data_IF_831845019721
#
_entry.id   IF_831845019721
#
_cell.length_a   1.000
_cell.length_b   1.000
_cell.length_c   1.000
_cell.angle_alpha   90.00
_cell.angle_beta   90.00
_cell.angle_gamma   90.00
#
_symmetry.space_group_name_H-M   'P 1'
#
loop_
_entity.id
_entity.type
_entity.pdbx_description
1 polymer ?
#
# COMPACT_ATOMS: atom_id res chain seq x y z
N UNK A 1 -26.69 2.88 -11.35
CA UNK A 1 -26.32 4.05 -9.67
C UNK A 1 -27.27 3.39 -8.84
N UNK A 2 -26.53 2.14 -8.10
CA UNK A 2 -27.25 1.81 -6.76
C UNK A 2 -26.92 2.57 -5.21
N UNK A 3 -27.39 2.44 -4.68
CA UNK A 3 -27.15 2.97 -3.30
C UNK A 3 -26.59 2.18 -2.64
N UNK A 4 -25.04 2.25 -1.75
CA UNK A 4 -24.20 1.36 -0.76
C UNK A 4 -25.17 0.16 0.03
N UNK A 5 -25.23 -0.58 0.20
CA UNK A 5 -25.88 -1.64 1.59
C UNK A 5 -25.40 -0.51 2.84
N UNK A 6 -26.16 -0.17 3.48
CA UNK A 6 -26.42 0.40 4.76
C UNK A 6 -25.29 0.36 5.82
N UNK A 7 -24.47 -1.00 5.40
CA UNK A 7 -23.79 -1.48 6.33
C UNK A 7 -22.32 -1.18 5.73
N UNK A 8 -21.94 -0.72 4.73
CA UNK A 8 -21.08 -0.03 4.42
C UNK A 8 -20.72 1.44 4.93
N UNK A 9 -21.89 1.75 4.85
CA UNK A 9 -22.21 3.67 5.06
C UNK A 9 -21.98 3.95 6.73
N UNK A 10 -22.50 2.91 7.55
CA UNK A 10 -22.06 2.57 8.81
C UNK A 10 -21.15 2.44 9.83
N UNK A 11 -19.66 1.78 8.76
CA UNK A 11 -18.45 1.22 8.66
C UNK A 11 -17.59 2.97 8.48
N UNK A 12 -17.86 3.17 7.41
CA UNK A 12 -17.24 4.47 6.91
C UNK A 12 -17.77 5.73 7.90
N UNK A 13 -18.78 5.91 8.28
CA UNK A 13 -19.50 7.15 9.26
C UNK A 13 -18.40 6.88 10.76
N UNK A 14 -17.90 5.43 11.12
CA UNK A 14 -17.32 5.48 12.30
C UNK A 14 -15.71 5.49 12.23
N UNK A 15 -15.58 5.49 10.93
CA UNK A 15 -14.02 5.83 10.51
C UNK A 15 -13.42 7.09 10.59
N UNK A 16 -14.74 7.74 10.22
CA UNK A 16 -14.71 9.48 9.62
C UNK A 16 -14.81 10.15 10.82
N UNK A 17 -14.59 9.65 12.44
CA UNK A 17 -15.41 10.87 13.42
C UNK A 17 -15.70 12.16 13.27
N UNK A 18 -17.03 12.41 13.49
CA UNK A 18 -17.62 13.02 14.02
C UNK A 18 -17.02 14.53 15.16
N UNK A 19 -16.28 15.32 14.31
CA UNK A 19 -15.71 16.50 14.85
C UNK A 19 -16.54 17.39 14.75
N UNK A 20 -17.72 18.10 15.42
CA UNK A 20 -18.40 19.71 14.98
C UNK A 20 -16.54 20.46 15.87
N UNK A 21 -16.83 21.13 14.45
CA UNK A 21 -15.60 22.12 14.98
C UNK A 21 -16.49 23.57 14.23
N UNK A 22 -16.96 24.52 14.64
CA UNK A 22 -17.30 26.02 14.83
C UNK A 22 -16.06 26.92 15.03
N UNK A 23 -15.22 27.61 14.44
CA UNK A 23 -14.63 28.70 14.28
C UNK A 23 -13.69 29.01 13.06
N UNK A 24 -14.37 31.05 13.37
CA UNK A 24 -13.93 31.83 12.09
C UNK A 24 -12.59 31.94 12.23
N UNK A 25 -12.53 32.54 10.78
CA UNK A 25 -11.05 32.89 10.09
C UNK A 25 -11.10 34.25 10.25
N UNK A 26 -9.77 34.56 11.30
CA UNK A 26 -9.02 35.59 11.57
C UNK A 26 -8.01 35.61 11.15
N UNK A 27 -7.06 36.38 10.17
CA UNK A 27 -6.34 36.53 9.56
C UNK A 27 -4.99 37.41 10.75
N UNK A 28 -4.14 36.67 10.46
CA UNK A 28 -2.73 37.05 10.78
C UNK A 28 -1.55 37.76 10.61
N UNK A 29 -1.53 39.04 10.41
CA UNK A 29 -0.30 39.42 9.75
C UNK A 29 1.57 38.68 10.47
N UNK A 30 2.46 38.75 8.85
CA UNK A 30 3.50 38.47 9.34
C UNK A 30 4.17 39.07 9.62
N UNK A 31 5.67 39.38 10.62
CA UNK A 31 6.89 40.10 11.03
C UNK A 31 8.04 38.60 9.93
N UNK A 32 8.13 40.00 9.43
CA UNK A 32 10.08 39.39 8.74
C UNK A 32 10.59 39.36 10.11
N UNK A 33 12.04 38.10 9.83
CA UNK A 33 12.62 37.75 10.22
C UNK A 33 13.83 36.47 10.79
N UNK A 34 15.02 37.02 9.97
CA UNK A 34 16.26 36.17 9.97
C UNK A 34 16.67 34.72 10.40
N UNK A 35 17.83 35.20 9.26
CA UNK A 35 18.63 34.18 8.91
C UNK A 35 19.72 33.31 10.01
N UNK A 36 19.49 31.77 9.71
CA UNK A 36 20.34 31.23 10.82
C UNK A 36 20.69 29.70 10.95
N UNK A 37 21.43 29.24 10.06
CA UNK A 37 21.27 27.89 9.82
C UNK A 37 22.31 26.81 11.40
N UNK A 38 22.09 25.71 11.17
CA UNK A 38 22.82 24.80 12.07
C UNK A 38 21.99 23.18 11.55
N UNK A 39 22.88 22.44 10.87
CA UNK A 39 22.31 21.05 10.41
C UNK A 39 22.45 20.21 12.26
N UNK A 40 21.13 19.34 12.37
CA UNK A 40 21.85 18.76 13.93
C UNK A 40 21.82 17.36 13.42
N UNK A 41 22.61 16.79 12.35
CA UNK A 41 22.59 15.61 12.34
C UNK A 41 23.95 14.97 12.27
N UNK A 42 24.36 14.55 13.66
CA UNK A 42 25.89 13.97 13.42
C UNK A 42 25.53 12.46 13.75
N UNK A 43 26.26 11.72 12.77
CA UNK A 43 26.33 10.51 12.46
C UNK A 43 27.48 9.83 13.94
N UNK A 44 26.91 8.36 14.05
CA UNK A 44 27.91 7.94 15.05
C UNK A 44 28.48 6.25 13.91
N UNK A 45 30.18 6.00 14.58
CA UNK A 45 30.72 5.38 14.02
C UNK A 45 30.52 3.90 14.28
N UNK A 46 30.77 3.25 13.45
CA UNK A 46 30.64 1.56 13.67
C UNK A 46 31.86 0.81 13.29
N UNK A 47 32.26 0.01 14.39
CA UNK A 47 32.96 -0.53 14.41
C UNK A 47 32.74 -2.21 14.10
N UNK A 48 33.32 -3.00 13.84
CA UNK A 48 33.15 -4.67 13.09
C UNK A 48 33.15 -5.53 13.87
N UNK A 49 32.13 -6.51 14.38
CA UNK A 49 32.50 -7.64 14.43
C UNK A 49 31.77 -9.15 13.99
N UNK A 50 32.60 -9.79 14.05
CA UNK A 50 32.39 -11.31 13.44
C UNK A 50 31.52 -12.31 13.62
N UNK A 51 31.12 -12.91 12.31
CA UNK A 51 30.96 -14.19 12.39
C UNK A 51 30.02 -14.94 13.32
N UNK A 52 28.70 -15.49 12.80
CA UNK A 52 28.63 -17.20 12.64
C UNK A 52 27.79 -18.02 12.19
N UNK A 53 27.48 -18.60 10.80
CA UNK A 53 26.94 -19.45 10.16
C UNK A 53 26.33 -20.46 11.27
N UNK A 54 25.87 -21.52 10.69
CA UNK A 54 24.61 -22.80 10.68
C UNK A 54 23.38 -23.02 9.77
N UNK A 55 23.01 -24.28 9.41
CA UNK A 55 22.02 -24.15 7.95
C UNK A 55 20.71 -24.96 8.62
N UNK A 56 19.68 -24.54 7.75
CA UNK A 56 18.50 -25.59 8.33
C UNK A 56 17.80 -25.69 6.48
N UNK A 57 18.33 -26.77 5.79
CA UNK A 57 17.21 -27.91 5.42
C UNK A 57 15.95 -27.45 4.86
N UNK A 58 15.97 -28.10 3.47
CA UNK A 58 14.70 -28.19 2.59
C UNK A 58 14.63 -29.37 2.84
N UNK A 59 12.98 -29.92 2.69
CA UNK A 59 12.31 -30.67 2.31
C UNK A 59 10.82 -30.47 1.76
N UNK A 60 10.91 -31.11 0.60
CA UNK A 60 9.82 -31.76 -0.72
C UNK A 60 10.32 -33.19 -0.51
N UNK A 61 9.22 -34.36 -1.26
CA UNK A 61 8.01 -33.93 -1.33
C UNK A 61 7.34 -35.85 -1.61
N UNK A 62 6.24 -35.46 -2.59
CA UNK A 62 5.08 -36.65 -2.95
C UNK A 62 3.76 -36.36 -2.10
N UNK A 63 2.84 -36.15 -2.74
CA UNK A 63 2.05 -36.97 -3.60
C UNK A 63 1.03 -38.33 -3.50
N UNK A 64 0.10 -37.77 -3.37
CA UNK A 64 -1.23 -38.40 -3.05
C UNK A 64 -2.63 -38.03 -4.11
N UNK A 65 -3.14 -38.85 -4.91
CA UNK A 65 -4.19 -38.62 -5.44
C UNK A 65 -5.71 -38.45 -3.97
N UNK A 66 -6.51 -37.22 -4.42
CA UNK A 66 -7.73 -36.82 -3.72
C UNK A 66 -9.00 -37.25 -4.29
N UNK A 67 -9.65 -38.20 -3.62
CA UNK A 67 -11.54 -38.18 -4.07
C UNK A 67 -12.13 -37.09 -4.12
N UNK A 68 -12.84 -36.27 -5.03
CA UNK A 68 -14.00 -35.68 -5.57
C UNK A 68 -14.79 -35.28 -3.78
N UNK A 69 -14.80 -33.80 -3.66
CA UNK A 69 -15.26 -34.06 -2.17
C UNK A 69 -16.79 -32.94 -2.34
N UNK A 70 -17.63 -33.59 -1.30
CA UNK A 70 -18.92 -33.38 -0.96
C UNK A 70 -19.07 -31.86 -0.42
N UNK A 71 -20.13 -31.24 -0.70
CA UNK A 71 -20.47 -30.18 -1.00
C UNK A 71 -19.85 -29.07 0.46
N UNK A 72 -19.65 -29.32 1.47
CA UNK A 72 -19.14 -29.06 3.21
C UNK A 72 -17.74 -28.70 2.76
N UNK A 73 -17.20 -29.05 1.59
CA UNK A 73 -15.60 -29.18 1.31
C UNK A 73 -15.78 -28.09 0.58
N UNK A 74 -16.33 -26.91 -0.16
CA UNK A 74 -15.80 -26.59 -1.22
C UNK A 74 -15.65 -25.19 -0.48
N UNK A 75 -16.23 -24.28 0.57
CA UNK A 75 -16.03 -23.15 1.08
C UNK A 75 -14.58 -23.01 1.89
N UNK A 76 -14.50 -24.25 2.02
CA UNK A 76 -12.87 -24.06 2.72
C UNK A 76 -11.65 -23.54 2.00
N UNK A 77 -12.00 -24.03 0.73
CA UNK A 77 -11.39 -23.78 -0.85
C UNK A 77 -11.29 -22.45 -1.29
N UNK A 78 -12.60 -21.53 -0.68
CA UNK A 78 -12.95 -19.77 -1.14
C UNK A 78 -12.57 -19.46 0.30
N UNK A 79 -11.66 -18.05 0.31
CA UNK A 79 -11.13 -17.05 1.06
C UNK A 79 -11.95 -16.14 0.22
N UNK A 80 -12.14 -15.19 1.34
CA UNK A 80 -12.96 -13.52 1.12
C UNK A 80 -11.48 -12.82 0.91
N UNK A 81 -11.33 -12.68 -0.70
CA UNK A 81 -10.15 -11.37 -0.96
C UNK A 81 -9.97 -10.36 0.33
N UNK A 82 -10.50 -9.70 1.06
CA UNK A 82 -10.80 -8.47 1.80
C UNK A 82 -10.47 -9.04 3.30
N UNK A 83 -10.70 -10.25 3.73
CA UNK A 83 -9.97 -10.64 4.71
C UNK A 83 -8.66 -11.66 4.68
N UNK A 84 -8.20 -11.95 3.10
CA UNK A 84 -7.03 -12.52 3.16
C UNK A 84 -5.95 -11.95 2.72
N UNK A 85 -6.12 -10.49 2.31
CA UNK A 85 -5.07 -9.52 1.93
C UNK A 85 -5.08 -8.21 3.32
N UNK A 86 -3.72 -8.69 3.14
CA UNK A 86 -3.03 -7.77 4.66
C UNK A 86 -2.29 -6.61 4.18
N UNK A 87 -2.38 -5.51 3.96
CA UNK A 87 -1.57 -4.08 3.64
C UNK A 87 -0.79 -3.95 5.20
N UNK A 88 0.58 -3.55 4.75
CA UNK A 88 1.34 -3.32 5.69
C UNK A 88 2.51 -2.07 5.36
N UNK A 89 2.19 -1.13 6.51
CA UNK A 89 3.12 0.02 6.15
C UNK A 89 4.79 -0.02 7.08
N UNK A 90 5.32 0.58 6.16
CA UNK A 90 6.99 0.02 6.56
C UNK A 90 7.62 1.29 6.43
N UNK A 91 8.51 1.23 7.64
CA UNK A 91 9.26 2.73 7.68
C UNK A 91 11.03 2.28 7.09
N UNK A 92 11.28 1.47 6.57
CA UNK A 92 12.70 1.34 6.16
C UNK A 92 13.36 -0.55 6.34
N UNK A 93 13.90 -0.66 5.31
CA UNK A 93 14.76 -1.95 5.38
C UNK A 93 14.61 -2.82 6.27
N UNK A 94 14.97 -1.91 7.55
CA UNK A 94 15.10 -2.87 9.47
C UNK A 94 14.18 -3.19 9.69
N UNK A 95 13.02 -2.80 9.79
CA UNK A 95 11.69 -2.85 9.93
C UNK A 95 10.98 -3.45 9.15
N UNK A 96 11.42 -3.56 7.73
CA UNK A 96 10.65 -4.60 7.15
C UNK A 96 11.41 -6.44 7.14
N UNK A 97 12.78 -6.19 7.73
CA UNK A 97 13.56 -7.45 7.88
C UNK A 97 12.85 -7.61 9.45
N UNK A 98 12.82 -7.40 10.38
CA UNK A 98 11.83 -7.64 11.55
C UNK A 98 10.40 -7.49 11.00
N UNK A 99 9.96 -7.46 10.39
CA UNK A 99 8.75 -7.53 9.97
C UNK A 99 7.41 -6.94 10.95
N UNK A 100 8.11 -5.49 11.14
CA UNK A 100 7.74 -4.81 11.67
C UNK A 100 7.04 -3.71 11.19
N UNK A 101 5.33 -3.82 10.96
CA UNK A 101 4.71 -2.79 10.01
C UNK A 101 4.38 -1.39 11.33
N UNK A 102 3.86 -0.42 10.47
CA UNK A 102 3.96 1.04 11.71
C UNK A 102 2.34 1.03 11.36
N UNK A 103 1.86 -0.01 10.35
CA UNK A 103 0.57 -0.01 10.70
C UNK A 103 0.20 -1.34 9.62
N UNK A 104 -1.13 -1.83 10.27
CA UNK A 104 -1.36 -3.20 9.29
C UNK A 104 -3.20 -3.14 9.20
N UNK A 105 -3.58 -2.93 7.96
CA UNK A 105 -5.09 -2.61 7.50
C UNK A 105 -5.48 -3.53 6.71
N UNK A 106 -6.85 -3.80 6.69
CA UNK A 106 -7.09 -4.48 5.25
C UNK A 106 -7.87 -3.80 4.24
N UNK A 107 -7.95 -4.05 2.85
CA UNK A 107 -8.82 -3.34 1.80
C UNK A 107 -9.68 -3.28 2.12
N UNK A 108 -10.37 -1.96 1.16
CA UNK A 108 -11.84 -1.68 2.04
C UNK A 108 -12.72 -2.60 0.87
N UNK A 109 -11.84 -2.37 -0.92
CA UNK A 109 -12.51 -3.01 -1.62
C UNK A 109 -11.71 -4.06 -2.92
N UNK A 110 -11.91 -5.31 -3.16
CA UNK A 110 -11.20 -5.96 -4.22
C UNK A 110 -11.65 -6.77 -5.68
N UNK A 111 -13.10 -6.04 -5.62
CA UNK A 111 -13.65 -5.94 -6.56
C UNK A 111 -13.01 -5.78 -7.96
N UNK A 112 -11.95 -4.76 -7.98
CA UNK A 112 -11.64 -4.46 -9.18
C UNK A 112 -10.27 -5.27 -9.48
N UNK A 113 -10.09 -6.29 -8.82
CA UNK A 113 -9.03 -7.10 -9.12
C UNK A 113 -9.17 -8.33 -8.81
N UNK A 114 -10.15 -8.76 -8.11
CA UNK A 114 -10.83 -10.11 -7.67
C UNK A 114 -12.22 -10.22 -8.16
N UNK A 115 -12.75 -9.49 -9.22
CA UNK A 115 -14.38 -9.59 -9.19
C UNK A 115 -14.44 -9.52 -10.66
N UNK A 116 -14.07 -9.82 -11.28
CA UNK A 116 -14.47 -10.75 -12.98
C UNK A 116 -15.09 -11.79 -13.06
N UNK A 117 -16.04 -12.57 -11.91
CA UNK A 117 -16.92 -13.57 -11.70
C UNK A 117 -18.07 -12.92 -12.78
N UNK A 118 -18.10 -13.82 -13.70
CA UNK A 118 -19.92 -13.59 -14.28
C UNK A 118 -20.81 -13.87 -13.32
N UNK A 119 -20.66 -14.13 -12.08
CA UNK A 119 -21.17 -14.61 -10.51
C UNK A 119 -21.55 -13.57 -9.82
N UNK A 120 -22.46 -12.68 -9.53
CA UNK A 120 -22.44 -11.24 -8.53
C UNK A 120 -22.02 -11.90 -7.25
N UNK A 121 -22.43 -13.28 -7.04
CA UNK A 121 -22.13 -13.85 -5.13
C UNK A 121 -20.69 -14.28 -5.07
N UNK A 122 -19.81 -13.83 -6.08
CA UNK A 122 -18.22 -14.44 -6.47
C UNK A 122 -17.38 -13.22 -6.28
N UNK A 123 -17.82 -11.93 -6.35
CA UNK A 123 -16.73 -10.77 -6.08
C UNK A 123 -16.43 -10.98 -5.02
N UNK A 124 -15.20 -10.17 -4.75
CA UNK A 124 -14.17 -10.34 -4.29
C UNK A 124 -13.56 -11.56 -3.41
N UNK A 125 -13.74 -12.68 -3.54
CA UNK A 125 -13.46 -14.11 -3.82
C UNK A 125 -12.71 -14.57 -4.38
N UNK A 126 -11.44 -15.25 -3.63
CA UNK A 126 -10.08 -15.92 -4.18
C UNK A 126 -10.68 -17.68 -3.71
N UNK A 127 -10.23 -18.53 -4.99
CA UNK A 127 -10.91 -19.57 -4.74
C UNK A 127 -9.47 -20.35 -4.72
N UNK A 128 -9.75 -22.10 -4.56
CA UNK A 128 -8.59 -23.09 -4.90
C UNK A 128 -7.22 -22.95 -3.47
N UNK A 129 -7.80 -21.88 -2.35
CA UNK A 129 -6.61 -21.60 -1.31
C UNK A 129 -7.54 -22.09 -0.28
N UNK A 130 -6.37 -22.65 1.42
CA UNK A 130 -7.07 -23.24 2.25
C UNK A 130 -6.30 -22.17 3.43
N UNK A 131 -6.99 -21.49 3.80
CA UNK A 131 -6.39 -20.89 4.77
C UNK A 131 -5.01 -20.00 4.41
N UNK A 132 -5.35 -18.92 3.19
CA UNK A 132 -4.81 -17.91 2.63
C UNK A 132 -4.45 -16.91 3.21
N UNK A 133 -2.87 -16.54 3.18
CA UNK A 133 -2.90 -14.98 4.01
C UNK A 133 -1.78 -13.96 2.59
N UNK A 134 -2.17 -12.91 1.89
CA UNK A 134 -1.29 -12.09 1.39
C UNK A 134 -0.79 -11.04 2.14
N UNK A 135 0.36 -10.90 1.71
CA UNK A 135 1.02 -9.71 3.19
C UNK A 135 1.69 -8.79 2.05
N UNK A 136 0.98 -7.74 1.73
CA UNK A 136 1.40 -6.67 1.11
C UNK A 136 1.74 -5.24 1.88
N UNK A 137 3.10 -5.45 1.46
CA UNK A 137 3.99 -4.23 2.73
C UNK A 137 4.41 -3.07 1.28
N UNK A 138 3.90 -2.13 2.28
CA UNK A 138 4.15 -0.51 1.09
C UNK A 138 5.25 0.03 2.49
N UNK A 139 6.20 0.52 1.11
CA UNK A 139 7.46 1.79 1.93
C UNK A 139 6.43 2.85 2.21
N UNK A 140 6.52 3.65 3.34
CA UNK A 140 5.73 4.54 4.30
C UNK A 140 6.19 5.94 2.85
N UNK A 141 6.98 6.40 2.46
CA UNK A 141 7.23 7.44 1.88
C UNK A 141 7.40 7.10 0.39
N UNK A 142 7.90 5.76 -0.41
CA UNK A 142 7.66 5.46 -1.93
C UNK A 142 6.33 4.67 -2.54
N UNK A 143 5.84 4.36 -1.23
CA UNK A 143 4.56 3.21 -1.38
C UNK A 143 5.32 2.20 -2.73
N UNK A 144 6.35 2.26 -2.46
CA UNK A 144 7.17 0.69 -3.16
C UNK A 144 6.33 -0.74 -2.70
N UNK A 145 6.30 -1.64 -3.40
CA UNK A 145 5.35 -2.45 -2.78
C UNK A 145 5.88 -3.91 -3.22
N UNK A 146 5.16 -4.76 -1.54
CA UNK A 146 6.18 -5.54 -2.30
C UNK A 146 4.86 -7.14 -1.65
N UNK A 147 4.68 -8.32 -2.57
CA UNK A 147 4.00 -9.02 -2.16
C UNK A 147 4.31 -10.52 -1.40
N UNK A 148 4.36 -11.13 -0.57
CA UNK A 148 3.98 -12.38 -0.02
C UNK A 148 2.98 -13.03 -0.11
N UNK A 149 2.77 -14.77 -0.19
CA UNK A 149 1.31 -15.02 -0.65
C UNK A 149 1.66 -16.55 0.31
N UNK A 150 1.35 -16.97 1.52
CA UNK A 150 0.88 -17.96 1.95
C UNK A 150 -0.42 -18.56 2.19
N UNK A 151 -0.40 -19.85 2.01
CA UNK A 151 -1.35 -20.93 2.34
C UNK A 151 -1.25 -22.07 3.01
N UNK A 152 -2.46 -23.01 3.49
CA UNK A 152 -1.92 -24.37 4.21
C UNK A 152 -2.12 -25.56 3.16
N UNK A 153 -3.23 -25.16 1.89
CA UNK A 153 -3.00 -26.41 0.99
C UNK A 153 -3.48 -25.26 -0.05
N UNK A 154 -3.12 -26.16 -1.18
CA UNK A 154 -3.91 -25.56 -2.82
C UNK A 154 -4.06 -26.84 -3.55
N UNK A 155 -5.79 -26.52 -3.40
CA UNK A 155 -6.42 -27.61 -4.76
C UNK A 155 -7.12 -27.59 -5.66
N UNK A 156 -7.26 -27.90 -6.71
CA UNK A 156 -7.99 -27.69 -7.82
C UNK A 156 -9.61 -27.65 -8.00
N UNK A 157 -10.62 -27.29 -7.82
CA UNK A 157 -11.75 -27.48 -7.47
C UNK A 157 -12.27 -27.32 -8.66
N UNK A 158 -12.31 -28.08 -9.82
CA UNK A 158 -12.92 -28.47 -11.37
C UNK A 158 -12.67 -27.53 -12.19
N UNK A 159 -11.99 -26.06 -11.68
CA UNK A 159 -11.29 -25.28 -11.91
C UNK A 159 -9.69 -24.90 -11.53
N UNK A 160 -8.76 -24.02 -12.27
CA UNK A 160 -7.45 -23.87 -12.25
C UNK A 160 -7.38 -23.20 -10.79
N UNK A 161 -6.60 -23.00 -9.36
CA UNK A 161 -6.24 -21.84 -8.61
C UNK A 161 -6.33 -20.67 -9.39
N UNK A 162 -6.99 -19.44 -8.22
CA UNK A 162 -6.74 -18.25 -9.10
C UNK A 162 -4.81 -17.52 -8.99
N UNK A 163 -4.48 -17.07 -9.68
CA UNK A 163 -3.45 -16.51 -9.51
C UNK A 163 -2.99 -15.65 -8.80
N UNK A 164 -3.24 -15.28 -7.85
CA UNK A 164 -3.07 -14.14 -6.72
C UNK A 164 -2.38 -13.39 -7.01
N UNK A 165 -0.56 -13.90 -7.20
CA UNK A 165 0.01 -12.80 -7.45
C UNK A 165 -0.11 -12.12 -8.42
N UNK A 166 -0.58 -12.45 -9.90
CA UNK A 166 -0.62 -12.06 -11.14
C UNK A 166 -1.61 -10.98 -11.13
N UNK A 167 -2.76 -11.46 -10.72
CA UNK A 167 -3.94 -10.44 -10.25
C UNK A 167 -3.40 -9.27 -9.75
N UNK A 168 -2.71 -9.51 -8.49
CA UNK A 168 -2.14 -8.32 -7.69
C UNK A 168 -1.20 -7.62 -8.58
N UNK A 169 -0.50 -7.87 -9.04
CA UNK A 169 0.82 -7.46 -10.12
C UNK A 169 0.26 -6.56 -11.13
N UNK A 170 -0.96 -6.90 -11.58
CA UNK A 170 -1.71 -5.99 -12.86
C UNK A 170 -1.87 -4.91 -13.00
N UNK A 171 -2.49 -4.25 -11.69
CA UNK A 171 -2.98 -2.90 -11.19
C UNK A 171 -1.34 -2.34 -10.89
N UNK A 172 -0.40 -2.97 -10.55
CA UNK A 172 0.68 -2.14 -10.31
C UNK A 172 1.72 -2.06 -11.51
N UNK A 173 1.32 -2.84 -12.61
CA UNK A 173 2.35 -2.71 -13.73
C UNK A 173 3.74 -3.13 -14.13
N UNK A 174 4.06 -4.29 -12.89
CA UNK A 174 5.24 -5.09 -12.88
C UNK A 174 5.94 -4.20 -11.61
N UNK A 175 5.54 -2.94 -10.64
CA UNK A 175 6.21 -2.36 -10.10
C UNK A 175 5.99 -3.73 -8.66
N UNK A 176 5.04 -4.05 -8.37
CA UNK A 176 5.34 -4.84 -7.44
C UNK A 176 6.17 -6.23 -7.36
N UNK A 177 6.74 -5.96 -6.33
CA UNK A 177 8.30 -6.88 -6.15
C UNK A 177 7.64 -8.48 -5.10
N UNK A 178 8.02 -9.53 -5.67
CA UNK A 178 7.63 -10.91 -5.33
C UNK A 178 8.88 -11.37 -4.30
N UNK A 179 10.15 -10.49 -4.82
CA UNK A 179 11.45 -11.03 -4.13
C UNK A 179 11.46 -9.91 -2.86
N UNK A 180 11.45 -10.74 -1.89
CA UNK A 180 12.36 -9.98 -0.21
C UNK A 180 13.09 -9.30 -0.32
N UNK A 181 14.45 -9.93 -1.12
CA UNK A 181 15.71 -9.42 -0.88
C UNK A 181 15.68 -8.05 -1.60
N UNK A 182 15.57 -8.17 -2.82
CA UNK A 182 15.42 -7.15 -3.87
C UNK A 182 14.26 -5.96 -2.79
N UNK A 183 13.49 -6.66 -2.46
CA UNK A 183 12.43 -5.06 -1.59
C UNK A 183 13.36 -4.62 -0.91
N UNK A 184 14.39 -5.39 0.20
CA UNK A 184 15.38 -4.70 1.14
C UNK A 184 15.93 -3.81 0.50
N UNK A 185 16.32 -4.23 -0.75
CA UNK A 185 17.81 -3.40 -1.05
C UNK A 185 16.61 -2.26 -1.66
N UNK A 186 15.57 -2.01 -2.26
CA UNK A 186 14.67 -0.97 -3.07
C UNK A 186 14.58 0.01 -1.51
N UNK A 187 14.46 -0.81 -0.64
CA UNK A 187 13.77 0.37 0.59
C UNK A 187 14.88 1.27 1.10
N UNK A 188 16.68 0.77 0.83
CA UNK A 188 17.89 1.39 1.08
C UNK A 188 18.12 2.74 0.35
N UNK A 189 17.51 2.64 -1.14
CA UNK A 189 17.48 3.56 -1.82
C UNK A 189 16.30 4.72 -1.78
N UNK A 190 15.19 4.50 -0.91
CA UNK A 190 14.11 5.62 -1.01
C UNK A 190 14.35 6.40 -0.39
N UNK A 191 15.66 6.36 0.35
CA UNK A 191 16.02 7.96 1.34
C UNK A 191 16.35 8.84 0.37
N UNK A 192 16.73 8.44 -1.00
CA UNK A 192 16.79 9.48 -1.78
C UNK A 192 15.74 10.16 -2.61
N UNK A 193 14.56 9.95 -2.60
CA UNK A 193 13.48 10.37 -3.18
C UNK A 193 13.06 11.08 -2.39
N UNK A 194 12.49 10.82 -1.16
CA UNK A 194 12.41 11.80 0.06
C UNK A 194 13.12 13.20 0.43
N UNK A 195 14.34 12.61 0.22
CA UNK A 195 15.30 14.17 -0.13
C UNK A 195 14.40 15.48 -1.10
N UNK A 196 13.84 14.41 -2.40
CA UNK A 196 13.92 15.31 -3.42
C UNK A 196 12.44 15.93 -3.82
N UNK A 197 11.39 14.67 -2.38
CA UNK A 197 9.96 15.30 -2.04
C UNK A 197 10.30 16.20 -1.29
N UNK A 198 11.39 16.90 -0.16
CA UNK A 198 11.07 17.87 0.53
C UNK A 198 11.53 19.32 -0.08
N UNK A 199 12.02 19.61 -1.71
CA UNK A 199 12.13 20.25 -2.36
C UNK A 199 10.71 20.88 -2.90
N UNK A 200 9.54 20.19 -2.95
CA UNK A 200 8.36 20.35 -2.86
C UNK A 200 7.99 21.98 -2.68
N UNK A 201 7.29 22.80 -3.10
CA UNK A 201 6.47 23.69 -2.40
C UNK A 201 5.38 23.66 -1.70
N UNK A 202 5.41 23.85 -0.07
CA UNK A 202 5.02 23.18 0.81
C UNK A 202 3.32 24.38 0.87
N UNK A 203 2.33 24.34 0.69
CA UNK A 203 1.39 24.88 0.54
C UNK A 203 0.50 25.10 2.12
N UNK A 204 1.10 24.15 2.75
CA UNK A 204 0.77 24.23 4.14
C UNK A 204 2.08 23.04 5.16
N UNK A 205 1.73 23.54 6.27
CA UNK A 205 2.80 23.18 7.68
C UNK A 205 2.44 22.92 8.80
N UNK A 206 2.56 22.16 9.69
CA UNK A 206 2.17 22.40 11.15
C UNK A 206 3.43 21.05 12.07
N UNK A 207 3.39 21.51 13.25
CA UNK A 207 3.77 20.47 13.96
C UNK A 207 3.84 19.06 13.38
N UNK A 208 5.08 18.86 12.85
CA UNK A 208 5.74 17.40 12.31
C UNK A 208 4.51 16.77 11.08
N UNK A 209 4.62 17.84 10.67
CA UNK A 209 4.38 17.35 8.84
C UNK A 209 3.78 18.87 7.88
N UNK A 210 3.58 18.24 6.60
CA UNK A 210 3.35 19.43 5.62
C UNK A 210 2.70 18.73 4.17
N UNK A 211 1.91 19.95 3.44
CA UNK A 211 0.83 19.88 2.65
C UNK A 211 2.20 20.55 1.47
N UNK A 212 2.45 19.46 0.73
CA UNK A 212 3.44 19.31 -0.40
C UNK A 212 2.77 19.68 -1.77
N UNK A 213 2.71 20.59 -2.85
CA UNK A 213 2.30 20.75 -3.54
C UNK A 213 3.48 20.46 -5.05
N UNK A 214 3.64 19.12 -6.09
CA UNK A 214 4.14 19.26 -6.77
C UNK A 214 3.31 19.08 -8.19
N UNK A 215 3.78 20.45 -8.56
CA UNK A 215 3.52 20.63 -9.77
C UNK A 215 3.65 19.95 -11.27
N UNK A 216 2.74 20.09 -12.36
CA UNK A 216 2.73 19.25 -13.75
C UNK A 216 3.92 19.24 -14.08
N UNK A 217 3.81 18.03 -14.06
CA UNK A 217 5.12 17.91 -15.34
C UNK A 217 6.50 17.32 -14.11
N UNK A 218 6.24 17.40 -13.09
CA UNK A 218 6.92 17.34 -11.82
C UNK A 218 7.33 15.60 -12.07
N UNK A 219 9.02 15.59 -12.00
CA UNK A 219 9.70 14.11 -11.92
C UNK A 219 9.45 13.09 -11.09
N UNK A 220 8.93 13.71 -9.70
CA UNK A 220 8.20 13.64 -8.63
C UNK A 220 6.78 12.66 -8.57
N UNK A 221 6.56 13.30 -9.51
CA UNK A 221 4.97 12.28 -9.86
C UNK A 221 4.61 11.29 -10.13
N UNK A 222 5.48 10.82 -10.95
CA UNK A 222 6.16 9.47 -11.11
C UNK A 222 6.60 8.47 -10.34
N UNK A 223 7.77 8.95 -9.57
CA UNK A 223 8.03 8.30 -8.70
C UNK A 223 7.20 7.81 -7.42
N UNK A 224 6.41 8.87 -7.03
CA UNK A 224 5.87 8.74 -5.93
C UNK A 224 4.42 8.24 -5.94
N UNK A 225 3.19 8.99 -7.01
CA UNK A 225 2.06 8.95 -7.58
C UNK A 225 2.24 7.63 -7.98
N UNK A 226 2.66 7.39 -9.61
CA UNK A 226 3.00 6.18 -9.81
C UNK A 226 2.97 4.66 -9.22
N UNK A 227 3.37 3.99 -7.97
CA UNK A 227 3.67 3.58 -7.42
C UNK A 227 2.43 3.45 -5.81
N UNK A 228 1.87 3.93 -6.43
CA UNK A 228 0.41 4.87 -5.37
C UNK A 228 -0.72 4.91 -6.07
N UNK A 229 -1.10 4.87 -6.95
CA UNK A 229 -2.11 4.53 -8.11
C UNK A 229 -2.82 3.22 -7.54
N UNK A 230 -2.15 1.90 -7.78
CA UNK A 230 -2.63 0.86 -7.35
C UNK A 230 -3.47 0.47 -6.10
N UNK A 231 -2.95 1.28 -5.47
CA UNK A 231 -3.27 1.19 -3.92
C UNK A 231 -5.16 1.48 -3.65
N UNK A 232 -4.97 2.28 -4.24
CA UNK A 232 -6.27 3.45 -4.62
C UNK A 232 -7.30 2.04 -5.10
N UNK A 233 -6.86 1.02 -6.14
CA UNK A 233 -8.10 0.53 -6.36
C UNK A 233 -8.57 -0.62 -5.28
N UNK A 234 -7.76 -0.46 -4.02
CA UNK A 234 -8.32 -0.97 -2.57
C UNK A 234 -8.66 -0.50 -1.39
N UNK A 235 -9.28 0.89 -1.86
CA UNK A 235 -9.35 1.86 -0.66
C UNK A 235 -10.74 2.92 -1.45
N UNK A 236 -10.71 2.86 -3.02
CA UNK A 236 -11.84 3.73 -3.67
C UNK A 236 -12.47 3.11 -4.40
N UNK A 237 -13.82 3.00 -4.15
CA UNK A 237 -14.61 2.29 -5.19
C UNK A 237 -14.42 2.99 -6.95
N UNK A 238 -14.45 2.38 -7.54
CA UNK A 238 -14.82 3.21 -9.20
C UNK A 238 -13.01 3.46 -9.13
N UNK A 239 -11.97 3.78 -8.83
CA UNK A 239 -10.79 4.00 -8.90
C UNK A 239 -10.41 3.73 -10.51
N UNK A 240 -9.74 4.45 -11.21
CA UNK A 240 -9.20 3.99 -12.13
C UNK A 240 -7.64 4.73 -12.15
N UNK A 241 -6.67 4.34 -13.19
CA UNK A 241 -5.47 4.33 -13.21
C UNK A 241 -4.94 6.38 -13.83
N UNK A 242 -4.45 7.09 -13.52
CA UNK A 242 -4.32 8.53 -14.17
C UNK A 242 -3.62 8.46 -14.91
N UNK A 243 -3.92 9.17 -16.29
CA UNK A 243 -2.21 9.64 -16.91
C UNK A 243 -1.39 10.96 -16.35
N UNK A 244 -0.63 10.67 -15.78
CA UNK A 244 0.24 11.29 -15.28
C UNK A 244 0.23 12.87 -16.31
N UNK A 245 -0.11 13.73 -17.18
CA UNK A 245 0.10 14.19 -18.15
C UNK A 245 0.56 15.64 -17.43
N UNK A 246 0.11 16.55 -18.41
CA UNK A 246 0.46 18.19 -18.08
C UNK A 246 -0.66 19.10 -17.39
N UNK A 247 -1.55 18.17 -17.14
CA UNK A 247 -3.40 18.84 -16.67
C UNK A 247 -3.61 18.46 -14.82
N UNK A 248 -2.24 17.24 -14.69
CA UNK A 248 -2.56 16.61 -13.30
C UNK A 248 -1.90 17.70 -12.46
N UNK A 249 -2.05 18.26 -10.98
CA UNK A 249 -1.33 18.19 -10.25
C UNK A 249 -1.72 17.12 -9.15
N UNK A 250 -0.67 17.36 -7.86
CA UNK A 250 -0.92 16.53 -6.61
C UNK A 250 -0.23 17.23 -5.68
N UNK A 251 -1.11 17.01 -4.74
CA UNK A 251 -0.81 17.52 -3.18
C UNK A 251 -0.32 15.95 -2.74
N UNK A 252 0.66 16.23 -2.00
CA UNK A 252 1.43 15.16 -0.82
C UNK A 252 1.17 15.56 0.51
N UNK A 253 0.34 15.19 1.26
CA UNK A 253 0.31 15.01 2.45
C UNK A 253 1.60 14.39 3.21
N UNK A 254 2.85 14.72 4.10
CA UNK A 254 3.72 14.32 4.69
C UNK A 254 3.31 14.30 6.28
N UNK A 255 4.06 13.63 6.76
CA UNK A 255 4.01 13.47 8.45
C UNK A 255 5.35 12.51 8.40
N UNK A 256 6.49 13.83 8.99
CA UNK A 256 8.02 13.74 9.11
C UNK A 256 8.88 13.29 7.70
N UNK A 257 8.89 12.49 7.21
CA UNK A 257 9.39 11.90 6.42
C UNK A 257 8.30 10.83 5.24
N UNK A 258 7.22 10.26 5.95
CA UNK A 258 6.30 9.43 5.44
C UNK A 258 5.31 10.11 4.90
N UNK A 259 4.57 9.29 3.88
CA UNK A 259 3.39 9.84 2.69
C UNK A 259 2.31 9.43 3.95
N UNK A 260 1.36 10.12 4.16
CA UNK A 260 0.43 10.17 5.19
C UNK A 260 -0.59 10.31 4.03
N UNK A 261 -1.02 10.71 2.79
CA UNK A 261 -1.62 10.95 2.12
C UNK A 261 -1.80 11.42 1.24
N UNK A 262 -2.64 11.44 -0.64
CA UNK A 262 -2.09 11.99 -1.51
C UNK A 262 -3.43 12.65 -2.27
N UNK A 263 -3.68 13.76 -2.35
CA UNK A 263 -5.08 14.10 -3.59
C UNK A 263 -4.49 14.79 -5.04
N UNK A 264 -5.02 14.11 -6.39
CA UNK A 264 -4.97 14.40 -7.49
C UNK A 264 -5.88 15.72 -7.82
N UNK A 265 -5.59 16.68 -8.68
CA UNK A 265 -6.13 17.66 -8.97
C UNK A 265 -6.03 17.44 -10.42
N UNK A 266 -7.01 17.47 -11.31
CA UNK A 266 -6.94 17.80 -12.65
C UNK A 266 -7.54 19.33 -13.12
N UNK A 267 -6.73 19.80 -13.81
CA UNK A 267 -7.06 21.31 -13.97
C UNK A 267 -7.59 21.59 -15.60
N UNK A 268 -8.56 21.70 -15.48
CA UNK A 268 -10.02 21.55 -16.89
C UNK A 268 -9.26 22.88 -17.52
N UNK A 269 -8.74 23.92 -16.79
CA UNK A 269 -8.85 25.36 -18.17
C UNK A 269 -7.01 25.60 -17.75
#
# INVERSE_FOLDING_TARGET
>A
GGAPPAAKRARLEALMGGGEADAGFGAPTLPQGAAGGTNPFGAPKLAPTSAASAPVAAVAPAGASAPAPSSASADEWVSSANEAITFHLVADADAFARREALASFHPAYTNQVFGDGEQPETLETIRGYKGLEVDVWLHATTMTAYAEMRYKAKATLGRRPDDVLKLLAEPFGGTLMTDATAYGAALGQAVVATAAVGRLRAVSRWEGGAVLLAPRGHPLLKMVVGPTQPVLFFFIDGASIIELDDKWEVLLLLEGSRLAGLATLYNYY
#
